data_IF_523767448614
#
_entry.id   IF_523767448614
#
_cell.length_a   1.000
_cell.length_b   1.000
_cell.length_c   1.000
_cell.angle_alpha   90.00
_cell.angle_beta   90.00
_cell.angle_gamma   90.00
#
_symmetry.space_group_name_H-M   'P 1'
#
loop_
_entity.id
_entity.type
_entity.pdbx_description
1 polymer ?
#
# COMPACT_ATOMS: atom_id res chain seq x y z
N UNK A 1 -25.39 6.83 3.71
CA UNK A 1 -24.36 6.51 3.78
C UNK A 1 -23.77 5.37 2.92
N UNK A 2 -22.27 5.55 2.76
CA UNK A 2 -21.50 4.78 1.62
C UNK A 2 -20.63 4.03 2.50
N UNK A 3 -21.81 2.78 2.17
CA UNK A 3 -21.29 1.18 2.27
C UNK A 3 -19.57 0.66 1.96
N UNK A 4 -18.94 0.26 2.86
CA UNK A 4 -17.29 -0.19 2.41
C UNK A 4 -17.47 -0.90 2.68
N UNK A 5 -16.02 -1.85 1.67
CA UNK A 5 -15.76 -3.10 1.30
C UNK A 5 -15.08 -3.80 2.46
N UNK A 6 -15.31 -4.58 3.34
CA UNK A 6 -15.34 -5.11 4.89
C UNK A 6 -13.79 -5.91 4.31
N UNK A 7 -13.28 -5.80 3.68
CA UNK A 7 -11.21 -6.38 3.42
C UNK A 7 -10.88 -4.99 3.13
N UNK A 8 -10.56 -4.19 2.18
CA UNK A 8 -10.01 -3.42 2.10
C UNK A 8 -10.66 -1.94 2.33
N UNK A 9 -11.79 -1.47 3.06
CA UNK A 9 -12.48 -0.28 3.21
C UNK A 9 -12.87 0.61 2.05
N UNK A 10 -12.77 0.35 0.89
CA UNK A 10 -13.42 1.08 -0.49
C UNK A 10 -14.67 1.20 -0.29
N UNK A 11 -15.18 2.08 -1.00
CA UNK A 11 -16.23 2.53 -1.25
C UNK A 11 -17.07 2.33 -2.56
N UNK A 12 -16.30 2.48 -3.43
CA UNK A 12 -16.56 2.16 -5.12
C UNK A 12 -16.59 0.90 -5.54
N UNK A 13 -18.02 1.16 -6.10
CA UNK A 13 -18.63 -0.74 -6.08
C UNK A 13 -18.92 -0.34 -7.81
N UNK A 14 -18.31 -1.31 -8.72
CA UNK A 14 -18.77 -1.45 -10.09
C UNK A 14 -20.22 -2.46 -9.96
N UNK A 15 -20.75 -2.00 -10.69
CA UNK A 15 -22.28 -3.06 -10.90
C UNK A 15 -21.47 -4.11 -12.49
N UNK A 16 -21.31 -5.47 -11.92
CA UNK A 16 -21.00 -6.47 -12.61
C UNK A 16 -22.97 -7.82 -13.04
N UNK A 17 -22.98 -8.04 -14.04
CA UNK A 17 -24.39 -8.30 -13.98
C UNK A 17 -25.37 -8.80 -12.95
N UNK A 18 -25.47 -9.36 -12.17
CA UNK A 18 -26.00 -9.82 -10.44
C UNK A 18 -24.61 -9.81 -9.18
N UNK A 19 -23.74 -8.96 -9.70
CA UNK A 19 -23.10 -8.77 -8.80
C UNK A 19 -22.52 -8.00 -8.18
N UNK A 20 -22.09 -6.77 -7.22
CA UNK A 20 -21.42 -6.07 -6.60
C UNK A 20 -19.25 -5.99 -6.82
N UNK A 21 -18.66 -5.68 -7.51
CA UNK A 21 -17.43 -5.87 -7.37
C UNK A 21 -17.11 -4.48 -7.01
N UNK A 22 -16.18 -4.91 -5.40
CA UNK A 22 -15.16 -3.53 -5.09
C UNK A 22 -14.29 -3.66 -6.26
N UNK A 23 -13.58 -2.19 -6.33
CA UNK A 23 -12.92 -1.87 -7.56
C UNK A 23 -11.84 -1.84 -6.75
N UNK A 24 -11.60 -2.06 -5.80
CA UNK A 24 -9.70 -2.26 -5.36
C UNK A 24 -9.30 -3.98 -5.07
N UNK A 25 -10.05 -4.37 -3.92
CA UNK A 25 -9.74 -5.49 -3.86
C UNK A 25 -10.59 -6.95 -4.83
N UNK A 26 -11.48 -6.45 -5.45
CA UNK A 26 -12.27 -7.90 -6.51
C UNK A 26 -13.18 -8.60 -5.67
N UNK A 27 -13.47 -8.23 -4.53
CA UNK A 27 -14.44 -8.77 -3.75
C UNK A 27 -15.74 -8.48 -4.32
N UNK A 28 -16.56 -9.73 -4.98
CA UNK A 28 -17.49 -9.44 -5.42
C UNK A 28 -18.86 -9.98 -4.11
N UNK A 29 -20.02 -9.24 -4.23
CA UNK A 29 -21.24 -9.40 -3.21
C UNK A 29 -22.41 -9.42 -4.42
N UNK A 30 -23.62 -9.83 -3.95
CA UNK A 30 -24.86 -10.05 -4.39
C UNK A 30 -25.65 -8.62 -3.65
N UNK A 31 -25.62 -8.15 -2.61
CA UNK A 31 -25.56 -7.32 -1.61
C UNK A 31 -24.43 -6.22 -0.91
N UNK A 32 -24.45 -4.95 -1.57
CA UNK A 32 -23.45 -3.98 -0.53
C UNK A 32 -23.88 -3.93 0.91
N UNK A 33 -25.27 -4.32 1.03
CA UNK A 33 -25.76 -3.95 2.45
C UNK A 33 -25.65 -5.27 3.17
N UNK A 34 -25.06 -6.32 2.90
CA UNK A 34 -24.62 -8.14 3.71
C UNK A 34 -23.14 -7.76 3.78
N UNK A 35 -22.46 -6.68 2.96
CA UNK A 35 -20.49 -6.93 3.36
C UNK A 35 -20.13 -7.32 4.76
N UNK A 36 -20.50 -6.26 5.69
CA UNK A 36 -20.42 -6.92 7.28
C UNK A 36 -19.95 -7.87 7.53
N UNK A 37 -21.12 -9.06 6.82
CA UNK A 37 -20.68 -10.24 7.41
C UNK A 37 -19.66 -11.24 6.66
N UNK A 38 -19.67 -10.74 5.76
CA UNK A 38 -18.85 -11.63 3.97
C UNK A 38 -16.88 -11.34 5.01
N UNK A 39 -16.77 -10.36 6.08
CA UNK A 39 -15.14 -10.50 6.65
C UNK A 39 -15.15 -11.76 7.53
N UNK A 40 -16.08 -12.27 8.62
CA UNK A 40 -16.18 -12.51 9.07
C UNK A 40 -16.23 -14.07 8.47
N UNK A 41 -16.94 -14.55 7.84
CA UNK A 41 -16.97 -15.82 6.86
C UNK A 41 -15.98 -15.72 5.80
N UNK A 42 -15.22 -15.27 5.41
CA UNK A 42 -14.06 -15.14 4.74
C UNK A 42 -12.88 -15.63 5.88
N UNK A 43 -12.77 -14.90 7.04
CA UNK A 43 -11.90 -15.47 7.77
C UNK A 43 -12.12 -16.61 8.67
N UNK A 44 -13.44 -17.18 8.32
CA UNK A 44 -13.72 -19.01 8.76
C UNK A 44 -13.21 -19.70 7.83
N UNK A 45 -13.47 -19.22 6.72
CA UNK A 45 -12.75 -20.36 5.63
C UNK A 45 -11.33 -20.05 5.19
N UNK A 46 -10.82 -18.90 5.46
CA UNK A 46 -9.06 -19.06 5.49
C UNK A 46 -8.82 -20.08 6.75
N UNK A 47 -9.42 -19.72 8.17
CA UNK A 47 -8.90 -20.83 9.61
C UNK A 47 -9.18 -22.30 8.88
N UNK A 48 -9.91 -22.52 8.26
CA UNK A 48 -10.00 -24.02 7.74
C UNK A 48 -8.75 -24.56 6.98
N UNK A 49 -8.14 -23.76 6.73
CA UNK A 49 -7.07 -24.41 5.76
C UNK A 49 -7.15 -24.72 4.57
N UNK A 50 -8.02 -24.61 3.80
CA UNK A 50 -8.52 -24.36 2.42
C UNK A 50 -9.98 -23.83 2.29
N UNK A 51 -9.65 -23.39 1.30
CA UNK A 51 -10.39 -22.14 0.71
C UNK A 51 -10.81 -23.12 -0.61
N UNK A 52 -12.32 -23.03 -0.90
CA UNK A 52 -12.53 -24.07 -2.78
C UNK A 52 -14.14 -23.60 -2.54
N UNK A 53 -14.22 -22.42 -3.16
CA UNK A 53 -15.44 -21.39 -3.64
C UNK A 53 -15.86 -22.11 -4.72
N UNK A 54 -15.12 -22.80 -5.95
CA UNK A 54 -15.83 -23.96 -6.68
C UNK A 54 -16.57 -25.07 -5.73
N UNK A 55 -16.07 -25.74 -4.95
CA UNK A 55 -16.42 -26.79 -4.79
C UNK A 55 -17.33 -26.61 -3.52
N UNK A 56 -17.68 -25.39 -2.41
CA UNK A 56 -18.10 -24.83 -1.59
C UNK A 56 -18.57 -23.29 -1.80
N UNK A 57 -19.36 -23.11 -2.87
CA UNK A 57 -19.69 -21.85 -3.08
C UNK A 57 -20.11 -21.13 -1.64
N UNK A 58 -19.57 -19.29 -1.46
CA UNK A 58 -20.37 -18.79 -0.57
C UNK A 58 -21.66 -18.54 -1.64
N UNK A 59 -22.49 -18.20 -0.55
CA UNK A 59 -24.29 -17.65 -1.29
C UNK A 59 -24.36 -16.29 -1.82
N UNK A 60 -23.40 -15.74 -1.35
CA UNK A 60 -23.69 -13.94 -1.54
C UNK A 60 -22.23 -12.93 -1.73
N UNK A 61 -21.68 -14.00 -1.70
CA UNK A 61 -19.78 -13.78 -2.01
C UNK A 61 -19.02 -14.28 -3.04
N UNK A 62 -18.26 -13.94 -3.49
CA UNK A 62 -17.07 -14.75 -4.52
C UNK A 62 -15.74 -13.76 -4.23
N UNK A 63 -14.76 -14.61 -4.33
CA UNK A 63 -13.48 -14.17 -4.74
C UNK A 63 -13.35 -15.02 -5.86
N UNK A 64 -12.06 -14.52 -6.55
CA UNK A 64 -11.17 -14.80 -7.40
C UNK A 64 -9.99 -15.12 -7.12
N UNK A 65 -9.04 -15.98 -7.53
CA UNK A 65 -7.87 -15.64 -7.27
C UNK A 65 -7.08 -15.08 -6.72
N UNK A 66 -7.21 -13.78 -7.11
CA UNK A 66 -6.32 -12.25 -6.73
C UNK A 66 -6.71 -11.64 -5.87
N UNK A 67 -8.61 -12.03 -5.85
CA UNK A 67 -9.30 -11.28 -4.58
C UNK A 67 -9.14 -12.25 -3.32
N UNK A 68 -8.73 -13.55 -3.52
CA UNK A 68 -8.59 -14.49 -2.38
C UNK A 68 -7.12 -14.06 -1.65
N UNK A 69 -6.33 -13.89 -2.33
CA UNK A 69 -4.61 -13.45 -1.98
C UNK A 69 -5.06 -12.14 -1.06
N UNK A 70 -5.70 -11.20 -2.23
CA UNK A 70 -5.46 -10.01 -0.86
C UNK A 70 -6.36 -9.83 0.48
N UNK A 71 -7.62 -10.94 0.34
CA UNK A 71 -8.44 -11.14 1.82
C UNK A 71 -7.72 -11.83 2.14
N UNK A 72 -6.45 -12.70 2.07
CA UNK A 72 -5.97 -13.28 3.07
C UNK A 72 -5.01 -12.09 3.54
N UNK A 73 -4.34 -11.83 2.85
CA UNK A 73 -3.02 -10.98 3.58
C UNK A 73 -3.87 -9.98 3.86
N UNK A 74 -4.99 -9.49 3.87
CA UNK A 74 -5.72 -8.13 4.95
C UNK A 74 -5.94 -8.99 6.36
N UNK A 75 -6.34 -10.13 6.36
CA UNK A 75 -6.80 -10.93 7.59
C UNK A 75 -5.53 -11.72 8.22
N UNK A 76 -4.11 -11.28 8.11
CA UNK A 76 -2.97 -12.04 8.50
C UNK A 76 -2.96 -13.91 7.81
N UNK A 77 -3.05 -13.79 6.65
CA UNK A 77 -3.01 -15.51 6.25
C UNK A 77 -2.45 -15.34 4.81
N UNK A 78 -1.46 -16.59 5.32
CA UNK A 78 -0.68 -16.74 3.62
C UNK A 78 -1.67 -17.78 3.23
N UNK A 79 -1.33 -17.59 1.40
CA UNK A 79 -2.33 -18.83 0.76
C UNK A 79 -1.40 -19.28 -0.06
N UNK A 80 -1.50 -20.70 -0.26
CA UNK A 80 -0.88 -21.17 -1.76
C UNK A 80 -1.89 -21.87 -2.30
N UNK A 81 -1.60 -21.81 -3.98
CA UNK A 81 -3.05 -22.21 -4.61
C UNK A 81 -3.04 -23.75 -4.62
N UNK A 82 -4.00 -24.64 -5.25
CA UNK A 82 -4.38 -25.98 -4.75
C UNK A 82 -3.41 -26.99 -5.82
N UNK A 83 -3.52 -26.36 -7.08
CA UNK A 83 -2.72 -26.87 -8.30
C UNK A 83 -2.21 -25.80 -9.56
N UNK A 84 -1.50 -25.72 -9.96
CA UNK A 84 -0.70 -24.59 -10.76
C UNK A 84 0.19 -25.42 -12.01
N UNK A 85 -0.31 -24.77 -13.08
CA UNK A 85 0.81 -25.38 -14.04
C UNK A 85 2.15 -24.73 -14.23
N UNK A 86 3.20 -25.50 -14.97
CA UNK A 86 4.39 -24.50 -15.16
C UNK A 86 4.27 -23.40 -15.42
N UNK A 87 4.91 -22.33 -15.40
CA UNK A 87 4.20 -20.88 -15.79
C UNK A 87 3.26 -19.87 -15.76
N UNK A 88 2.41 -20.65 -14.98
CA UNK A 88 0.98 -19.82 -14.91
C UNK A 88 1.50 -19.07 -13.66
N UNK A 89 0.09 -17.73 -13.83
CA UNK A 89 0.46 -17.06 -12.73
C UNK A 89 -0.24 -17.81 -11.25
N UNK A 90 0.75 -17.55 -10.11
CA UNK A 90 -0.34 -18.45 -9.53
C UNK A 90 -1.90 -17.91 -8.58
N UNK A 91 -1.89 -16.69 -8.79
CA UNK A 91 -3.24 -16.19 -8.28
C UNK A 91 -3.45 -15.18 -9.29
N UNK A 92 -4.13 -15.47 -11.00
CA UNK A 92 -5.05 -14.73 -11.68
C UNK A 92 -5.82 -14.01 -11.56
N UNK A 93 -6.11 -12.89 -11.92
CA UNK A 93 -7.27 -12.21 -11.72
C UNK A 93 -8.20 -12.21 -12.81
N UNK A 94 -8.82 -13.71 -12.52
CA UNK A 94 -10.22 -14.17 -13.50
C UNK A 94 -11.37 -14.58 -13.45
N UNK A 95 -11.84 -13.80 -12.43
CA UNK A 95 -13.36 -14.37 -12.12
C UNK A 95 -13.54 -15.71 -12.07
N UNK A 96 -12.68 -16.84 -11.63
CA UNK A 96 -13.23 -17.74 -11.18
C UNK A 96 -13.15 -18.33 -9.79
N UNK A 97 -13.92 -18.75 -9.01
CA UNK A 97 -14.15 -19.07 -7.87
C UNK A 97 -12.42 -19.30 -7.30
N UNK A 98 -12.35 -18.74 -6.73
CA UNK A 98 -10.77 -19.07 -5.84
C UNK A 98 -10.61 -20.44 -4.96
N UNK A 99 -9.50 -20.98 -5.34
CA UNK A 99 -9.06 -22.28 -4.25
C UNK A 99 -7.52 -22.41 -3.84
N UNK A 100 -7.30 -22.40 -2.94
CA UNK A 100 -6.09 -21.86 -2.14
C UNK A 100 -6.22 -22.85 -0.87
N UNK A 101 -5.08 -23.46 -0.61
CA UNK A 101 -4.30 -23.42 1.04
C UNK A 101 -4.32 -22.68 1.59
N UNK A 102 -4.13 -22.03 2.81
CA UNK A 102 -4.80 -21.16 3.43
C UNK A 102 -4.02 -21.55 5.05
N UNK A 103 -3.10 -20.48 5.39
CA UNK A 103 -2.16 -20.82 6.86
C UNK A 103 -1.85 -19.21 7.42
N UNK A 104 -2.59 -19.37 8.85
CA UNK A 104 -2.06 -18.09 9.54
C UNK A 104 -0.44 -17.11 9.25
N UNK A 105 -0.32 -16.40 8.59
CA UNK A 105 1.05 -15.65 8.45
C UNK A 105 1.72 -15.73 9.49
N UNK A 106 3.14 -15.65 9.58
CA UNK A 106 4.14 -15.70 10.89
C UNK A 106 4.95 -15.08 10.20
N UNK A 107 5.28 -13.68 11.67
CA UNK A 107 6.43 -12.85 11.14
C UNK A 107 7.40 -13.34 11.23
N UNK A 108 8.54 -13.18 9.81
CA UNK A 108 9.57 -13.51 9.52
C UNK A 108 10.90 -12.32 8.78
N UNK A 109 11.94 -12.53 9.45
CA UNK A 109 12.99 -11.48 8.77
C UNK A 109 13.01 -11.49 8.11
N UNK A 110 13.76 -10.04 7.19
CA UNK A 110 13.55 -9.73 5.99
C UNK A 110 14.89 -8.68 5.83
N UNK A 111 14.87 -8.81 4.54
CA UNK A 111 16.55 -7.22 4.50
C UNK A 111 15.57 -6.06 3.34
N UNK A 112 14.32 -5.48 3.75
CA UNK A 112 13.85 -4.87 3.12
C UNK A 112 14.74 -3.93 3.27
N UNK A 113 15.08 -2.57 2.78
CA UNK A 113 15.73 -1.17 2.47
C UNK A 113 14.42 -0.08 2.82
N UNK A 114 14.69 0.56 3.10
CA UNK A 114 13.82 2.27 3.40
C UNK A 114 14.42 3.51 3.04
N UNK A 115 13.54 3.67 2.02
CA UNK A 115 13.86 4.84 0.91
C UNK A 115 12.96 5.95 1.97
N UNK A 116 13.31 7.45 1.99
CA UNK A 116 12.76 8.45 2.94
C UNK A 116 12.71 9.73 1.80
N UNK A 117 11.67 10.25 1.19
CA UNK A 117 11.97 11.60 0.33
C UNK A 117 11.87 12.38 1.61
N UNK A 118 12.26 13.66 1.62
CA UNK A 118 12.19 14.59 2.87
C UNK A 118 12.43 16.02 1.81
N UNK A 119 12.58 17.08 2.57
CA UNK A 119 12.62 18.41 2.54
C UNK A 119 13.97 18.48 3.33
N UNK A 120 14.60 19.49 3.53
CA UNK A 120 15.74 20.31 4.37
C UNK A 120 14.88 20.98 5.86
N UNK A 121 13.43 21.27 5.56
CA UNK A 121 12.60 21.28 7.03
C UNK A 121 12.52 20.68 7.49
N UNK A 122 12.32 19.24 6.56
CA UNK A 122 11.71 18.20 7.54
C UNK A 122 13.03 16.93 8.54
N UNK A 123 14.31 18.20 8.56
CA UNK A 123 15.55 17.23 9.00
C UNK A 123 14.80 16.29 10.61
N UNK A 124 14.06 17.21 11.26
CA UNK A 124 13.87 16.58 13.01
C UNK A 124 12.69 14.86 12.29
N UNK A 125 12.22 15.05 11.52
CA UNK A 125 11.36 13.81 11.35
C UNK A 125 12.53 12.81 10.55
N UNK A 126 13.30 12.93 9.82
CA UNK A 126 14.43 12.31 9.13
C UNK A 126 15.11 11.90 10.21
N UNK A 127 15.53 12.34 11.56
CA UNK A 127 16.50 11.65 12.74
C UNK A 127 15.35 11.38 13.20
N UNK A 128 13.90 11.40 13.91
CA UNK A 128 12.88 10.77 14.72
C UNK A 128 12.81 9.51 13.61
N UNK A 129 12.71 9.58 12.17
CA UNK A 129 12.30 7.81 11.65
C UNK A 129 13.52 6.57 11.31
N UNK A 130 14.85 7.69 11.01
CA UNK A 130 15.93 6.71 10.91
C UNK A 130 16.39 6.31 12.18
N UNK A 131 16.23 6.60 13.52
CA UNK A 131 16.28 6.35 15.07
C UNK A 131 15.55 5.22 14.84
N UNK A 132 14.37 5.70 14.87
CA UNK A 132 13.39 4.56 15.61
C UNK A 132 13.10 2.87 14.61
N UNK A 133 13.33 3.65 13.24
CA UNK A 133 13.21 2.06 12.48
C UNK A 133 15.16 1.35 11.64
N UNK A 134 15.49 1.56 12.64
CA UNK A 134 17.27 1.57 13.03
C UNK A 134 17.20 -0.01 12.38
N UNK A 135 16.66 -0.61 13.18
CA UNK A 135 16.42 -2.20 13.54
C UNK A 135 15.44 -2.88 12.77
N UNK A 136 14.52 -1.90 12.32
CA UNK A 136 13.54 -2.38 11.61
C UNK A 136 14.28 -3.19 9.85
N UNK A 137 14.99 -2.26 9.39
CA UNK A 137 15.37 -2.46 7.70
C UNK A 137 16.70 -2.51 7.72
N UNK A 138 16.82 -3.54 7.00
CA UNK A 138 18.33 -3.99 6.31
C UNK A 138 19.39 -2.55 6.02
N UNK A 139 18.54 -1.28 5.73
CA UNK A 139 19.30 0.07 4.97
C UNK A 139 18.30 0.74 4.94
N UNK A 140 18.65 2.26 5.36
CA UNK A 140 18.17 3.43 5.05
C UNK A 140 18.83 4.63 4.30
N UNK A 141 17.95 4.84 2.79
CA UNK A 141 18.62 5.77 2.51
C UNK A 141 17.71 6.88 2.43
N UNK A 142 18.18 8.58 2.69
CA UNK A 142 17.51 9.27 2.74
C UNK A 142 17.46 10.33 1.38
N UNK A 143 16.52 10.96 0.44
CA UNK A 143 16.75 11.54 -0.79
C UNK A 143 16.36 13.08 0.02
N UNK A 144 17.10 13.79 -0.26
CA UNK A 144 17.29 15.03 0.41
C UNK A 144 16.27 15.88 -0.96
N UNK A 145 14.91 16.91 -1.25
CA UNK A 145 15.19 18.12 -2.00
C UNK A 145 15.72 18.95 -1.88
N UNK A 146 16.82 19.17 -1.73
CA UNK A 146 17.80 20.19 -0.91
C UNK A 146 19.18 20.35 -1.67
N UNK A 147 20.16 20.97 -1.17
CA UNK A 147 21.49 21.44 -1.36
C UNK A 147 22.08 20.09 -0.81
N UNK A 148 23.76 20.38 -1.08
CA UNK A 148 24.69 19.32 -0.44
C UNK A 148 24.93 19.39 0.76
N UNK A 149 24.90 20.70 1.55
CA UNK A 149 25.59 20.84 2.97
C UNK A 149 23.97 21.04 3.24
N UNK A 150 23.06 20.80 3.32
CA UNK A 150 21.75 20.56 4.46
C UNK A 150 22.01 19.61 4.26
N UNK A 151 22.21 18.31 3.26
CA UNK A 151 22.46 17.31 3.24
C UNK A 151 23.47 16.35 4.09
N UNK A 152 24.11 17.30 4.50
CA UNK A 152 26.06 17.27 5.06
C UNK A 152 25.51 17.57 6.68
N UNK A 153 24.50 18.07 6.72
CA UNK A 153 24.26 18.95 8.25
C UNK A 153 23.42 17.63 9.22
N UNK A 154 22.62 16.63 8.07
CA UNK A 154 21.42 15.79 8.59
C UNK A 154 22.36 14.72 8.72
N UNK A 155 23.18 14.34 7.63
CA UNK A 155 23.72 13.35 7.83
C UNK A 155 24.81 12.97 8.72
N UNK A 156 25.72 13.88 9.46
CA UNK A 156 26.13 14.29 10.34
C UNK A 156 25.34 14.19 11.83
N UNK A 157 24.06 14.14 11.71
CA UNK A 157 23.00 13.33 13.07
C UNK A 157 23.32 12.32 12.93
N UNK A 158 22.46 11.41 11.89
CA UNK A 158 22.18 10.33 11.50
C UNK A 158 23.47 9.46 11.03
N UNK A 159 24.87 9.66 11.17
CA UNK A 159 26.48 9.00 10.43
C UNK A 159 25.96 7.63 10.41
N UNK A 160 24.72 6.75 10.56
CA UNK A 160 24.41 4.97 10.75
C UNK A 160 23.69 5.12 9.01
N UNK A 161 23.26 5.87 8.58
CA UNK A 161 22.41 6.35 7.12
C UNK A 161 23.34 6.87 6.05
N UNK A 162 23.20 6.34 4.84
CA UNK A 162 23.03 7.53 3.52
C UNK A 162 22.17 8.43 3.71
N UNK A 163 22.67 9.89 3.53
CA UNK A 163 21.96 10.75 3.35
C UNK A 163 22.34 11.48 2.09
N UNK A 164 21.68 11.00 0.89
CA UNK A 164 21.65 12.48 -0.62
C UNK A 164 20.45 13.43 -0.86
N UNK A 165 21.11 14.37 -1.51
CA UNK A 165 20.45 14.96 -1.93
C UNK A 165 20.29 14.92 -3.62
N UNK A 166 19.16 15.74 -4.27
CA UNK A 166 19.20 15.73 -5.66
C UNK A 166 17.17 16.80 -5.49
N UNK A 167 17.60 18.00 -6.36
CA UNK A 167 16.44 18.92 -6.23
C UNK A 167 15.25 18.49 -6.84
N UNK A 168 14.26 18.44 -6.40
CA UNK A 168 12.79 17.72 -6.80
C UNK A 168 12.49 18.13 -8.53
N UNK A 169 12.70 19.49 -8.39
CA UNK A 169 12.76 20.29 -10.09
C UNK A 169 10.82 19.88 -10.57
N UNK A 170 9.86 19.86 -9.62
CA UNK A 170 8.53 18.93 -9.98
C UNK A 170 8.85 17.58 -10.74
N UNK A 171 9.61 16.60 -10.15
CA UNK A 171 9.37 15.21 -10.60
C UNK A 171 9.82 14.44 -9.93
N UNK A 172 8.44 14.29 -9.04
CA UNK A 172 8.71 12.92 -7.76
C UNK A 172 8.46 11.72 -8.90
N UNK A 173 8.30 11.33 -9.78
CA UNK A 173 8.75 10.25 -9.83
C UNK A 173 10.56 10.19 -10.72
N UNK A 174 10.84 11.01 -11.10
CA UNK A 174 12.51 10.97 -11.14
C UNK A 174 12.95 11.07 -9.79
N UNK A 175 12.76 11.62 -8.49
CA UNK A 175 12.78 11.40 -7.21
C UNK A 175 12.95 10.36 -6.48
N UNK A 176 11.76 9.66 -7.09
CA UNK A 176 11.58 8.15 -6.33
C UNK A 176 12.79 6.87 -7.05
N UNK A 177 12.78 6.96 -8.45
CA UNK A 177 13.61 6.62 -9.26
C UNK A 177 15.35 6.86 -8.75
N UNK A 178 15.27 7.77 -8.70
CA UNK A 178 16.92 7.80 -7.78
C UNK A 178 16.99 7.11 -6.52
N UNK A 179 15.66 7.13 -5.53
CA UNK A 179 15.88 6.49 -4.26
C UNK A 179 16.01 5.35 -4.65
N UNK A 180 15.48 4.38 -5.70
CA UNK A 180 15.57 3.06 -5.84
C UNK A 180 16.82 2.94 -6.03
N UNK A 181 17.76 3.81 -7.25
CA UNK A 181 18.91 3.49 -7.88
C UNK A 181 20.05 3.31 -6.33
N UNK A 182 19.94 3.78 -5.24
CA UNK A 182 20.65 3.91 -4.08
C UNK A 182 20.34 2.84 -3.10
N UNK A 183 19.28 2.63 -3.34
CA UNK A 183 19.18 1.07 -2.44
C UNK A 183 19.63 0.16 -1.92
N UNK A 184 20.33 -0.59 -2.96
CA UNK A 184 21.08 -1.72 -2.90
C UNK A 184 20.44 -2.89 -2.50
N UNK A 185 19.11 -2.62 -2.06
CA UNK A 185 18.36 -3.92 -1.43
C UNK A 185 17.01 -4.65 -2.63
N UNK A 186 16.82 -5.96 -2.57
CA UNK A 186 15.96 -6.39 -2.76
C UNK A 186 14.60 -5.73 -3.23
N UNK A 187 14.21 -5.65 -2.21
CA UNK A 187 12.95 -4.59 -1.82
C UNK A 187 12.96 -3.36 -1.06
N UNK A 188 12.00 -2.45 -1.31
CA UNK A 188 12.45 -1.07 -1.22
C UNK A 188 10.94 -0.47 -0.28
N UNK A 189 10.74 -0.44 0.64
CA UNK A 189 9.76 0.55 0.94
C UNK A 189 9.81 2.09 1.01
N UNK A 190 9.27 2.56 0.40
CA UNK A 190 9.87 4.61 0.18
C UNK A 190 8.75 5.31 0.67
N UNK A 191 8.98 5.85 1.48
CA UNK A 191 7.92 6.80 2.17
C UNK A 191 8.17 8.26 2.38
N UNK A 192 7.21 8.85 2.18
CA UNK A 192 7.95 10.63 2.69
C UNK A 192 8.24 10.86 3.86
N UNK A 193 8.35 11.92 4.09
CA UNK A 193 8.54 12.18 5.47
C UNK A 193 7.73 12.15 6.88
N UNK A 194 6.63 12.76 6.29
CA UNK A 194 5.26 12.58 6.88
C UNK A 194 4.71 11.12 7.05
N UNK A 195 4.96 10.39 6.55
CA UNK A 195 4.71 9.15 6.71
C UNK A 195 5.19 7.99 7.55
N UNK A 196 4.39 6.92 8.62
CA UNK A 196 4.50 6.27 9.28
C UNK A 196 4.10 4.60 8.27
N UNK A 197 5.10 3.81 8.71
CA UNK A 197 4.52 2.43 8.89
C UNK A 197 3.90 2.03 10.52
N UNK A 198 2.46 1.26 10.64
CA UNK A 198 2.43 1.07 11.66
C UNK A 198 2.48 -0.48 12.19
N UNK A 199 2.50 -0.72 13.19
CA UNK A 199 2.84 -1.72 13.86
C UNK A 199 2.55 -3.52 12.97
N UNK A 200 1.22 -3.14 12.70
CA UNK A 200 0.83 -4.66 11.58
C UNK A 200 1.39 -4.27 10.11
N UNK A 201 1.83 -3.44 9.67
CA UNK A 201 2.54 -3.47 8.35
C UNK A 201 4.08 -3.97 8.64
N UNK A 202 4.27 -3.20 10.30
CA UNK A 202 6.10 -3.54 9.94
C UNK A 202 5.86 -5.02 10.40
N UNK A 203 5.12 -5.88 11.25
CA UNK A 203 4.98 -7.21 11.40
C UNK A 203 4.55 -7.98 10.38
N UNK A 204 4.33 -7.50 8.87
CA UNK A 204 4.15 -8.10 7.78
C UNK A 204 5.06 -7.83 6.79
N UNK A 205 5.49 -6.96 6.58
CA UNK A 205 6.70 -6.90 5.70
C UNK A 205 7.50 -8.43 5.27
N UNK A 206 7.91 -9.13 6.20
CA UNK A 206 8.86 -10.02 5.92
C UNK A 206 7.81 -11.18 5.42
N UNK A 207 6.62 -11.47 5.79
CA UNK A 207 6.15 -12.17 5.36
C UNK A 207 5.19 -12.43 3.58
N UNK A 208 5.37 -10.63 3.57
CA UNK A 208 4.53 -9.84 2.23
C UNK A 208 5.61 -9.97 1.62
N UNK A 209 6.63 -9.97 1.42
CA UNK A 209 7.54 -9.83 0.25
C UNK A 209 8.17 -11.20 0.21
N UNK A 210 8.57 -12.03 1.18
CA UNK A 210 8.44 -13.71 0.64
C UNK A 210 7.30 -14.28 0.12
N UNK A 211 5.69 -13.68 0.13
CA UNK A 211 4.64 -14.57 -0.46
C UNK A 211 4.94 -13.45 -1.97
N UNK A 212 5.59 -12.31 -2.15
CA UNK A 212 5.34 -11.20 -2.96
C UNK A 212 6.31 -12.49 -3.81
N UNK A 213 7.79 -12.37 -3.93
CA UNK A 213 8.86 -13.29 -4.98
C UNK A 213 8.02 -14.87 -5.16
N UNK A 214 7.25 -15.54 -3.89
CA UNK A 214 6.68 -17.19 -4.40
C UNK A 214 5.73 -16.55 -5.60
N UNK A 215 5.06 -15.57 -5.55
CA UNK A 215 4.08 -15.50 -6.33
C UNK A 215 4.23 -14.58 -7.82
N UNK A 216 5.35 -14.03 -7.77
CA UNK A 216 5.82 -13.16 -9.03
C UNK A 216 5.90 -12.04 -9.07
N UNK A 217 5.33 -11.31 -7.82
CA UNK A 217 4.64 -10.09 -7.89
C UNK A 217 6.04 -9.46 -7.52
N UNK A 218 6.10 -7.81 -7.85
CA UNK A 218 7.05 -6.78 -8.24
C UNK A 218 6.85 -5.52 -7.22
N UNK A 219 5.42 -4.96 -7.38
CA UNK A 219 4.98 -4.10 -6.34
C UNK A 219 4.16 -4.29 -5.81
N UNK A 220 3.85 -3.55 -4.64
CA UNK A 220 2.30 -3.74 -3.61
C UNK A 220 2.12 -2.41 -3.57
N UNK A 221 0.64 -2.05 -3.25
CA UNK A 221 0.02 -1.60 -2.78
C UNK A 221 -0.38 -1.47 -1.54
N UNK A 222 -0.06 -0.16 -0.78
CA UNK A 222 -0.17 -0.45 1.06
C UNK A 222 -1.17 0.62 1.22
N UNK A 223 -2.30 0.26 1.92
CA UNK A 223 -3.21 1.39 2.38
C UNK A 223 -2.25 2.63 3.09
N UNK A 224 -2.86 3.51 2.84
CA UNK A 224 -2.67 4.78 3.47
C UNK A 224 -3.86 5.01 4.47
N UNK A 225 -3.47 5.82 5.88
CA UNK A 225 -4.37 6.51 6.37
C UNK A 225 -4.08 8.23 6.27
N UNK A 226 -4.64 8.59 6.02
CA UNK A 226 -4.41 10.01 6.21
C UNK A 226 -4.83 10.96 6.93
N UNK A 227 -4.02 11.18 8.63
CA UNK A 227 -4.36 11.82 9.78
C UNK A 227 -4.70 13.20 9.24
N UNK A 228 -5.31 13.91 8.76
CA UNK A 228 -5.96 15.52 8.97
C UNK A 228 -5.65 15.65 10.44
N UNK A 229 -4.89 16.60 11.15
CA UNK A 229 -4.92 17.39 12.31
C UNK A 229 -5.31 16.19 13.32
N UNK A 230 -4.97 15.06 13.09
CA UNK A 230 -4.93 13.66 14.18
C UNK A 230 -5.96 13.28 14.05
N UNK A 231 -7.45 13.20 12.86
CA UNK A 231 -8.36 12.98 12.54
C UNK A 231 -8.09 12.09 11.08
N UNK A 232 -8.48 10.73 11.17
CA UNK A 232 -8.62 9.71 9.84
C UNK A 232 -9.49 10.56 9.02
N UNK A 233 -8.96 10.59 7.99
CA UNK A 233 -9.82 11.08 6.71
C UNK A 233 -10.99 9.98 6.10
N UNK A 234 -11.61 10.91 5.59
CA UNK A 234 -12.93 9.74 4.41
C UNK A 234 -12.13 9.40 3.20
N UNK A 235 -10.37 9.46 3.07
CA UNK A 235 -9.92 9.68 1.35
C UNK A 235 -9.54 8.04 2.24
N UNK A 236 -9.44 7.03 2.72
CA UNK A 236 -9.19 5.93 2.70
C UNK A 236 -10.18 4.94 2.63
N UNK A 237 -9.52 3.55 1.88
CA UNK A 237 -8.17 3.33 1.35
C UNK A 237 -7.56 4.55 0.31
N UNK A 238 -6.45 5.20 0.50
CA UNK A 238 -5.65 5.95 -0.64
C UNK A 238 -4.37 4.64 -0.24
N UNK A 239 -4.66 4.11 -1.73
CA UNK A 239 -3.71 3.32 -2.13
C UNK A 239 -2.46 3.86 -2.79
N UNK A 240 -0.78 3.19 -1.79
CA UNK A 240 0.13 3.44 -2.63
C UNK A 240 0.96 2.30 -2.63
N UNK A 241 1.28 2.62 -3.67
CA UNK A 241 2.76 1.11 -4.36
C UNK A 241 4.02 2.06 -3.77
N UNK A 242 4.19 1.28 -2.71
CA UNK A 242 5.51 1.82 -2.02
C UNK A 242 6.04 0.95 -1.51
N UNK A 243 5.93 -0.29 -1.40
CA UNK A 243 6.88 -0.99 -1.22
C UNK A 243 7.00 -2.36 -2.39
N UNK A 244 8.20 -2.07 -3.52
CA UNK A 244 8.57 -2.58 -4.90
C UNK A 244 10.17 -2.84 -5.07
N UNK A 245 9.96 -3.49 -5.67
CA UNK A 245 11.38 -3.99 -5.83
C UNK A 245 12.12 -3.17 -6.69
N UNK A 246 13.43 -2.88 -6.41
CA UNK A 246 14.25 -1.81 -6.04
C UNK A 246 14.56 -1.69 -7.90
N UNK A 247 14.18 -2.31 -8.95
CA UNK A 247 14.58 -2.37 -10.21
C UNK A 247 13.01 -2.01 -11.09
N UNK A 248 12.01 -1.85 -10.14
CA UNK A 248 10.78 -1.04 -10.60
C UNK A 248 10.95 0.44 -10.44
N UNK A 249 10.68 1.01 -11.50
CA UNK A 249 10.53 2.38 -12.48
C UNK A 249 9.34 3.25 -11.98
N UNK A 250 9.21 4.31 -11.36
CA UNK A 250 8.12 5.31 -11.32
C UNK A 250 8.11 6.04 -12.81
N UNK A 251 6.71 6.59 -13.12
CA UNK A 251 6.43 7.21 -14.35
C UNK A 251 5.60 8.19 -13.38
N UNK A 252 4.94 9.51 -14.36
CA UNK A 252 4.37 10.73 -14.32
C UNK A 252 5.26 11.39 -12.93
N UNK A 253 4.77 13.10 -13.53
CA UNK A 253 4.94 13.82 -12.48
C UNK A 253 5.04 14.18 -11.43
N UNK A 254 3.54 14.53 -10.45
CA UNK A 254 2.93 14.57 -9.25
C UNK A 254 2.13 13.61 -8.55
N UNK A 255 1.30 12.74 -9.73
CA UNK A 255 0.84 11.70 -9.51
C UNK A 255 1.41 10.23 -10.25
N UNK A 256 2.68 9.76 -9.88
CA UNK A 256 3.30 9.06 -10.37
C UNK A 256 2.77 7.45 -9.94
N UNK A 257 3.32 6.80 -10.94
CA UNK A 257 2.78 5.41 -10.23
C UNK A 257 4.18 4.38 -10.96
N UNK A 258 4.33 3.19 -9.94
CA UNK A 258 5.15 2.14 -11.14
C UNK A 258 5.26 1.52 -11.75
N UNK A 259 5.87 1.75 -13.02
CA UNK A 259 5.61 0.50 -14.16
C UNK A 259 6.40 -0.49 -14.12
N UNK A 260 4.91 -1.30 -14.44
CA UNK A 260 5.22 -2.32 -13.83
C UNK A 260 3.19 -3.00 -14.40
N UNK A 261 3.72 -4.39 -14.82
CA UNK A 261 2.27 -5.40 -15.31
C UNK A 261 1.59 -5.04 -14.45
N UNK A 262 0.05 -5.05 -14.31
CA UNK A 262 -1.03 -4.93 -12.82
C UNK A 262 -0.83 -6.99 -12.70
N UNK A 263 -0.24 -7.88 -13.68
CA UNK A 263 -0.34 -9.09 -12.90
C UNK A 263 0.63 -9.21 -11.75
N UNK A 264 1.69 -8.57 -12.33
CA UNK A 264 2.83 -8.40 -11.28
C UNK A 264 2.78 -7.42 -10.13
N UNK A 265 1.42 -6.76 -9.76
CA UNK A 265 1.22 -6.14 -9.08
C UNK A 265 0.06 -6.60 -8.01
N UNK A 266 0.09 -6.20 -6.15
CA UNK A 266 -0.77 -6.40 -5.69
C UNK A 266 -1.39 -5.82 -4.60
N UNK A 267 -2.29 -5.86 -4.44
CA UNK A 267 -2.33 -4.95 -2.63
C UNK A 267 -2.44 -6.05 -1.35
N UNK A 268 -1.54 -5.11 -0.37
CA UNK A 268 -0.91 -5.27 0.96
C UNK A 268 -1.85 -5.06 1.81
N UNK A 269 -2.51 -5.27 1.90
CA UNK A 269 -3.58 -5.34 2.87
C UNK A 269 -3.28 -5.27 4.63
N UNK A 270 -2.28 -5.77 4.83
CA UNK A 270 -1.96 -6.13 6.19
C UNK A 270 -1.18 -5.05 6.67
N UNK A 271 -2.09 -3.57 7.78
CA UNK A 271 -1.17 -3.00 8.28
C UNK A 271 -1.63 -1.50 7.22
N UNK A 272 -1.03 -0.36 7.55
CA UNK A 272 -0.91 0.43 6.54
C UNK A 272 0.02 1.67 7.08
N UNK A 273 0.48 2.43 5.84
CA UNK A 273 1.22 4.13 6.10
C UNK A 273 0.17 5.03 6.96
N UNK A 274 0.06 5.03 8.00
CA UNK A 274 -0.27 6.38 8.44
C UNK A 274 0.76 7.95 8.05
N UNK A 275 0.26 8.70 7.61
CA UNK A 275 -0.35 10.13 6.74
C UNK A 275 -0.42 11.55 7.73
N UNK A 276 0.55 12.10 8.21
CA UNK A 276 0.42 13.23 9.08
C UNK A 276 0.40 14.17 8.31
N UNK A 277 -1.21 14.92 8.13
CA UNK A 277 -0.87 15.77 7.42
C UNK A 277 -1.47 16.96 8.43
N UNK A 278 -1.15 18.64 7.88
CA UNK A 278 -1.88 19.63 8.85
C UNK A 278 -3.33 19.97 7.65
N UNK A 279 -4.47 20.78 7.93
CA UNK A 279 -5.14 21.11 7.31
C UNK A 279 -5.14 21.91 6.58
N UNK A 280 -4.27 23.16 6.79
CA UNK A 280 -3.73 24.32 6.48
C UNK A 280 -3.32 23.98 5.05
N UNK A 281 -2.41 23.33 5.35
CA UNK A 281 -1.04 22.62 3.84
C UNK A 281 -2.27 21.66 2.83
N UNK A 282 -3.10 21.01 3.66
CA UNK A 282 -4.20 20.59 2.75
C UNK A 282 -4.43 21.20 1.32
N UNK A 283 -5.29 22.14 2.15
CA UNK A 283 -6.18 23.27 1.17
C UNK A 283 -4.88 24.28 0.41
N UNK A 284 -3.93 24.28 0.52
CA UNK A 284 -2.71 25.21 0.02
C UNK A 284 -1.97 23.80 -1.42
N UNK A 285 -1.94 23.07 -0.92
CA UNK A 285 -1.66 21.82 -1.88
C UNK A 285 -1.73 21.62 -2.97
N UNK A 286 -3.45 21.60 -2.89
CA UNK A 286 -4.11 21.64 -4.06
C UNK A 286 -3.98 22.35 -5.30
N UNK A 287 -3.05 24.28 -4.81
CA UNK A 287 -2.92 24.71 -5.76
C UNK A 287 -1.64 24.86 -6.28
N UNK A 288 -0.93 24.43 -5.02
CA UNK A 288 0.29 24.07 -5.64
C UNK A 288 0.54 22.88 -6.82
N UNK A 289 -0.05 21.83 -6.25
CA UNK A 289 -0.07 20.76 -7.07
C UNK A 289 -0.93 21.11 -8.46
N UNK A 290 -1.77 21.95 -8.84
CA UNK A 290 -2.37 22.15 -10.17
C UNK A 290 -1.52 23.61 -10.71
N UNK A 291 -0.18 23.92 -9.91
CA UNK A 291 0.87 24.66 -10.53
C UNK A 291 1.58 24.25 -10.81
N UNK A 292 2.21 23.23 -10.95
CA UNK A 292 2.78 22.34 -11.19
C UNK A 292 2.76 21.47 -12.59
N UNK A 293 1.04 20.50 -12.88
CA UNK A 293 1.04 20.02 -13.78
C UNK A 293 -1.21 20.33 -13.40
N UNK A 294 -1.29 20.83 -15.23
CA UNK A 294 -3.07 20.87 -14.66
C UNK A 294 -3.22 19.51 -14.91
N UNK A 295 -4.48 20.02 -13.91
CA UNK A 295 -5.38 18.81 -13.44
C UNK A 295 -4.56 17.89 -11.78
N UNK A 296 -3.90 18.37 -11.59
CA UNK A 296 -2.60 17.76 -10.68
C UNK A 296 -3.20 17.97 -9.04
N UNK A 297 -4.36 19.47 -8.88
CA UNK A 297 -4.93 19.47 -7.76
C UNK A 297 -6.05 18.65 -7.20
N UNK A 298 -6.35 17.59 -8.32
CA UNK A 298 -7.86 17.06 -8.06
C UNK A 298 -8.59 17.95 -6.47
N UNK A 299 -9.58 18.69 -6.85
CA UNK A 299 -9.84 19.24 -5.90
C UNK A 299 -11.01 18.14 -4.88
N UNK A 300 -11.53 16.98 -5.51
CA UNK A 300 -11.94 16.09 -5.03
C UNK A 300 -11.54 15.18 -4.01
N UNK A 301 -10.38 15.24 -4.08
CA UNK A 301 -8.99 14.65 -2.96
C UNK A 301 -8.74 15.42 -1.82
N UNK A 302 -9.12 16.56 -1.85
CA UNK A 302 -9.34 17.72 -0.83
C UNK A 302 -10.54 17.61 -0.16
N UNK A 303 -11.49 17.55 -0.41
CA UNK A 303 -12.79 17.38 -0.17
C UNK A 303 -12.92 15.92 0.53
N UNK A 304 -12.38 14.89 0.02
CA UNK A 304 -11.70 13.57 1.14
C UNK A 304 -11.21 13.42 1.86
N UNK A 305 -10.06 14.69 1.70
CA UNK A 305 -8.59 14.35 3.14
C UNK A 305 -9.55 15.19 3.73
N UNK A 306 -10.46 16.24 3.92
CA UNK A 306 -10.67 17.51 5.05
C UNK A 306 -12.65 16.71 5.46
N UNK A 307 -12.64 15.71 4.94
CA UNK A 307 -13.94 15.04 5.60
C UNK A 307 -13.24 13.76 6.64
N UNK A 308 -14.15 13.67 7.58
CA UNK A 308 -13.25 12.78 8.71
C UNK A 308 -13.99 11.36 8.34
N UNK A 309 -13.71 10.30 8.07
CA UNK A 309 -13.78 8.60 8.03
C UNK A 309 -14.89 8.05 9.02
N UNK A 310 -16.11 7.66 8.28
CA UNK A 310 -16.98 7.08 8.62
C UNK A 310 -16.55 5.52 9.15
N UNK A 311 -16.35 4.92 10.44
CA UNK A 311 -16.09 3.84 10.50
C UNK A 311 -17.27 2.73 10.73
N UNK A 312 -18.65 3.18 10.16
CA UNK A 312 -20.18 2.28 10.42
C UNK A 312 -19.82 1.97 9.14
N UNK A 313 -19.38 2.21 8.29
CA UNK A 313 -19.31 1.61 6.84
C UNK A 313 -18.41 0.54 6.52
N UNK A 314 -18.05 -0.33 7.67
CA UNK A 314 -16.49 -1.17 7.35
C UNK A 314 -16.74 -2.12 8.73
N UNK A 315 -17.55 -1.94 9.95
CA UNK A 315 -18.54 -3.06 9.85
C UNK A 315 -19.17 -3.96 9.43
#
# INVERSE_FOLDING_TARGET
>A
MRLRCSICGNWDWLVREDWFECSHCRLLVRDVSEVSAVADEIVARLGSGLVDLQRDPAEHWMLDPAGLRNAAWRFGFEVGPVAIAQGDVRFPPDYRPAQAHSSPATTVPHAIGLGIMARPADANDIVEIATHYRTAFARIVVLLDGTAHEAGEIAARVPWIEVAHHPLSGDFAGQRNRLQDAMQTRWVLQIDSDERPDTALLDALGWLVAAADRDGLRSLGLPRRNLVDGVQSASYPDIQYRLNRSDIRFSGRVHERPVVPFVESSLALAGALEHRLDGERVRERTRIYEAMSAGAGRPEDEALLLAPFDPIAVR
#
